data_IF_408594989368
#
_entry.id   IF_408594989368
#
_cell.length_a   1.000
_cell.length_b   1.000
_cell.length_c   1.000
_cell.angle_alpha   90.00
_cell.angle_beta   90.00
_cell.angle_gamma   90.00
#
_symmetry.space_group_name_H-M   'P 1'
#
loop_
_entity.id
_entity.type
_entity.pdbx_description
1 polymer ?
#
# COMPACT_ATOMS: atom_id res chain seq x y z
N UNK A 1 16.86 -33.59 30.60
CA UNK A 1 17.11 -32.02 30.20
C UNK A 1 17.11 -31.63 28.63
N UNK A 2 18.09 -32.99 28.12
CA UNK A 2 18.54 -32.01 26.60
C UNK A 2 17.21 -32.96 25.71
N UNK A 3 16.82 -33.72 25.80
CA UNK A 3 15.82 -34.37 24.90
C UNK A 3 14.74 -33.50 24.57
N UNK A 4 13.98 -32.66 26.15
CA UNK A 4 13.05 -31.95 26.24
C UNK A 4 13.21 -30.59 25.32
N UNK A 5 14.61 -29.90 25.52
CA UNK A 5 15.17 -28.83 24.64
C UNK A 5 14.98 -29.08 23.25
N UNK A 6 15.23 -30.45 22.91
CA UNK A 6 15.16 -30.54 21.44
C UNK A 6 14.08 -30.60 20.97
N UNK A 7 12.83 -31.38 21.50
CA UNK A 7 11.34 -30.73 21.01
C UNK A 7 11.12 -29.49 21.45
N UNK A 8 11.16 -28.67 22.28
CA UNK A 8 10.62 -27.47 22.42
C UNK A 8 11.34 -26.62 21.40
N UNK A 9 13.05 -26.81 20.89
CA UNK A 9 13.50 -26.35 19.85
C UNK A 9 12.78 -26.92 18.14
N UNK A 10 12.54 -27.76 18.32
CA UNK A 10 11.32 -28.38 17.14
C UNK A 10 10.00 -27.41 16.93
N UNK A 11 9.17 -27.33 17.91
CA UNK A 11 8.27 -26.71 18.11
C UNK A 11 8.44 -25.46 17.78
N UNK A 12 9.26 -25.07 18.40
CA UNK A 12 9.70 -23.24 17.78
C UNK A 12 10.41 -22.68 16.25
N UNK A 13 11.16 -23.90 15.83
CA UNK A 13 11.40 -23.91 14.44
C UNK A 13 10.46 -23.77 13.84
N UNK A 14 9.17 -25.14 13.87
CA UNK A 14 8.17 -25.03 12.81
C UNK A 14 7.03 -23.71 13.27
N UNK A 15 7.02 -23.51 14.25
CA UNK A 15 5.97 -22.04 14.31
C UNK A 15 6.94 -21.25 13.42
N UNK A 16 8.40 -20.57 13.18
CA UNK A 16 8.72 -19.96 12.94
C UNK A 16 8.66 -19.90 11.34
N UNK A 17 8.91 -21.21 11.09
CA UNK A 17 8.48 -21.72 9.28
C UNK A 17 7.12 -21.45 8.75
N UNK A 18 6.05 -21.61 9.62
CA UNK A 18 4.87 -21.33 9.70
C UNK A 18 4.82 -20.05 9.46
N UNK A 19 4.87 -19.57 10.41
CA UNK A 19 4.65 -17.92 10.09
C UNK A 19 5.80 -16.82 9.00
N UNK A 20 6.83 -17.66 8.91
CA UNK A 20 7.46 -17.39 7.65
C UNK A 20 6.60 -17.28 6.00
N UNK A 21 5.94 -18.63 6.17
CA UNK A 21 5.04 -18.99 5.25
C UNK A 21 3.77 -17.92 4.84
N UNK A 22 3.29 -17.76 6.08
CA UNK A 22 2.26 -16.89 6.30
C UNK A 22 1.75 -15.23 5.61
N UNK A 23 3.24 -14.58 6.32
CA UNK A 23 4.10 -13.55 5.75
C UNK A 23 3.83 -13.72 4.16
N UNK A 24 4.40 -14.59 3.94
CA UNK A 24 5.10 -14.78 2.55
C UNK A 24 3.38 -14.82 1.39
N UNK A 25 2.56 -15.58 1.72
CA UNK A 25 1.58 -15.62 1.26
C UNK A 25 0.86 -14.05 1.14
N UNK A 26 0.40 -13.76 2.33
CA UNK A 26 0.04 -12.16 2.79
C UNK A 26 0.58 -11.23 1.38
N UNK A 27 1.68 -11.11 1.66
CA UNK A 27 3.10 -10.16 1.20
C UNK A 27 2.69 -10.47 -0.81
N UNK A 28 2.19 -11.62 -0.84
CA UNK A 28 1.72 -12.08 -2.30
C UNK A 28 0.86 -11.63 -2.77
N UNK A 29 -0.62 -11.64 -1.93
CA UNK A 29 -1.80 -10.41 -2.15
C UNK A 29 -1.76 -9.34 -2.20
N UNK A 30 -0.99 -9.38 -1.43
CA UNK A 30 -0.54 -7.79 -1.02
C UNK A 30 -0.26 -7.24 -2.51
N UNK A 31 0.94 -7.56 -2.77
CA UNK A 31 1.29 -7.46 -3.94
C UNK A 31 0.85 -7.39 -5.68
N UNK A 32 -0.27 -8.42 -5.73
CA UNK A 32 -1.32 -8.23 -6.43
C UNK A 32 -2.30 -7.84 -6.52
N UNK A 33 -2.79 -6.84 -4.82
CA UNK A 33 -3.64 -5.93 -5.38
C UNK A 33 -3.26 -4.59 -5.58
N UNK A 34 -1.88 -4.25 -5.07
CA UNK A 34 -1.14 -3.19 -5.20
C UNK A 34 -1.02 -2.80 -7.12
N UNK A 35 -0.80 -4.55 -7.70
CA UNK A 35 -0.45 -3.95 -9.24
C UNK A 35 -1.68 -3.62 -9.46
N UNK A 36 -3.08 -4.22 -9.51
CA UNK A 36 -4.54 -4.07 -10.08
C UNK A 36 -4.33 -2.52 -9.53
N UNK A 37 -4.49 -2.34 -8.18
CA UNK A 37 -4.96 -0.60 -8.02
C UNK A 37 -3.99 0.28 -8.14
N UNK A 38 -2.75 -0.03 -8.96
CA UNK A 38 -1.89 1.22 -9.53
C UNK A 38 -2.29 1.16 -10.93
N UNK A 39 -3.09 0.05 -11.61
CA UNK A 39 -3.17 0.03 -12.79
C UNK A 39 -4.38 1.44 -12.76
N UNK A 40 -5.16 1.42 -11.93
CA UNK A 40 -6.50 1.96 -11.90
C UNK A 40 -5.87 3.39 -11.34
N UNK A 41 -4.86 3.58 -10.87
CA UNK A 41 -5.03 5.07 -10.39
C UNK A 41 -4.58 5.34 -11.59
N UNK A 42 -3.40 5.03 -12.27
CA UNK A 42 -3.12 5.54 -14.01
C UNK A 42 -3.91 5.68 -14.62
N UNK A 43 -5.15 4.72 -14.86
CA UNK A 43 -6.34 5.44 -15.58
C UNK A 43 -7.29 6.82 -15.39
N UNK A 44 -7.25 6.86 -13.52
CA UNK A 44 -7.78 8.13 -13.57
C UNK A 44 -7.01 9.49 -13.75
N UNK A 45 -5.44 8.61 -14.13
CA UNK A 45 -4.50 10.57 -13.62
C UNK A 45 -4.61 10.48 -15.38
N UNK A 46 -5.22 9.78 -16.16
CA UNK A 46 -4.88 10.11 -18.08
C UNK A 46 -6.66 10.56 -18.26
N UNK A 47 -7.47 9.90 -17.29
CA UNK A 47 -8.98 10.49 -17.49
C UNK A 47 -8.71 11.95 -16.99
N UNK A 48 -8.11 12.80 -15.69
CA UNK A 48 -7.71 13.99 -15.43
C UNK A 48 -7.02 14.98 -16.40
N UNK A 49 -6.26 14.12 -16.72
CA UNK A 49 -5.18 15.14 -17.65
C UNK A 49 -6.02 15.64 -19.08
N UNK A 50 -7.10 14.57 -19.65
CA UNK A 50 -8.21 14.77 -20.58
C UNK A 50 -8.75 16.00 -20.03
N UNK A 51 -9.89 15.65 -19.29
CA UNK A 51 -10.42 16.53 -18.19
C UNK A 51 -9.96 18.19 -18.33
N UNK A 52 -8.38 18.29 -17.84
CA UNK A 52 -7.87 19.70 -18.21
C UNK A 52 -7.49 19.49 -19.39
N UNK A 53 -7.03 19.45 -20.31
CA UNK A 53 -7.11 19.77 -21.66
C UNK A 53 -8.49 20.33 -22.14
N UNK A 54 -9.38 20.04 -21.68
CA UNK A 54 -10.60 20.21 -22.49
C UNK A 54 -11.41 21.35 -22.13
N UNK A 55 -10.90 21.40 -20.45
CA UNK A 55 -11.51 22.65 -19.72
C UNK A 55 -10.22 24.08 -20.09
N UNK A 56 -9.13 23.66 -20.29
CA UNK A 56 -8.31 24.89 -20.97
C UNK A 56 -8.80 24.82 -22.16
N UNK A 57 -9.38 24.01 -23.41
CA UNK A 57 -9.12 24.28 -24.42
C UNK A 57 -10.68 24.85 -24.49
N UNK A 58 -11.77 24.81 -23.73
CA UNK A 58 -12.97 25.73 -23.58
C UNK A 58 -12.56 27.12 -22.85
N UNK A 59 -11.98 27.37 -21.55
CA UNK A 59 -11.47 28.35 -21.25
C UNK A 59 -10.79 29.67 -22.88
N UNK A 60 -10.09 29.47 -23.72
CA UNK A 60 -9.45 29.63 -24.65
C UNK A 60 -10.52 29.80 -26.15
N UNK A 61 -11.44 28.76 -26.37
CA UNK A 61 -12.72 29.46 -26.53
C UNK A 61 -13.46 30.87 -26.54
N UNK A 62 -13.58 30.63 -24.92
CA UNK A 62 -14.60 31.94 -24.19
C UNK A 62 -14.09 32.72 -24.67
N UNK A 63 -12.16 33.11 -24.46
CA UNK A 63 -11.54 34.51 -24.72
C UNK A 63 -11.27 34.31 -25.81
N UNK A 64 -10.82 33.52 -27.10
CA UNK A 64 -10.57 34.07 -27.57
C UNK A 64 -12.12 34.26 -29.22
N UNK A 65 -13.18 33.54 -28.73
CA UNK A 65 -14.82 33.83 -29.52
C UNK A 65 -15.22 34.63 -28.63
N UNK A 66 -15.74 34.36 -27.58
CA UNK A 66 -16.82 34.58 -27.22
C UNK A 66 -16.87 36.02 -26.52
N UNK A 67 -15.51 36.18 -26.00
CA UNK A 67 -15.85 37.69 -25.18
C UNK A 67 -15.50 38.81 -26.06
N UNK A 68 -15.00 38.31 -27.31
CA UNK A 68 -15.04 39.27 -28.20
C UNK A 68 -16.17 39.74 -28.91
N UNK A 69 -17.18 38.38 -29.49
CA UNK A 69 -18.38 38.51 -29.81
C UNK A 69 -19.03 39.35 -28.89
N UNK A 70 -19.40 39.20 -27.38
CA UNK A 70 -20.21 40.04 -26.58
C UNK A 70 -19.26 41.72 -26.64
N UNK A 71 -18.42 41.82 -26.57
CA UNK A 71 -18.08 43.12 -26.33
C UNK A 71 -18.26 43.99 -28.47
N UNK A 72 -18.69 43.52 -29.27
CA UNK A 72 -19.26 43.73 -30.29
C UNK A 72 -20.38 44.36 -30.27
N UNK A 73 -21.18 43.13 -29.41
CA UNK A 73 -22.45 43.23 -29.07
C UNK A 73 -23.00 44.33 -28.41
N UNK A 74 -22.26 44.45 -27.40
CA UNK A 74 -22.11 45.92 -26.29
C UNK A 74 -22.10 47.18 -26.89
N UNK A 75 -21.66 47.08 -28.33
CA UNK A 75 -20.71 48.10 -28.97
C UNK A 75 -21.89 49.04 -30.22
N UNK A 76 -22.86 47.48 -30.54
CA UNK A 76 -23.80 47.89 -31.15
C UNK A 76 -24.97 48.49 -30.65
N UNK A 77 -24.81 48.66 -29.24
CA UNK A 77 -25.88 49.26 -28.12
C UNK A 77 -27.07 48.24 -27.86
N UNK A 78 -27.03 47.27 -28.60
CA UNK A 78 -27.98 45.87 -28.76
C UNK A 78 -28.38 45.23 -27.50
N UNK A 79 -27.70 45.44 -26.99
CA UNK A 79 -28.28 45.03 -25.18
C UNK A 79 -28.16 45.95 -23.98
N UNK A 80 -29.08 46.39 -23.47
CA UNK A 80 -29.72 47.06 -22.57
C UNK A 80 -28.62 46.47 -21.18
N UNK A 81 -28.03 45.62 -20.74
CA UNK A 81 -27.21 45.41 -19.85
C UNK A 81 -25.23 44.64 -19.77
N UNK A 82 -24.83 44.97 -19.75
CA UNK A 82 -23.37 44.24 -19.55
C UNK A 82 -22.97 42.97 -18.99
N UNK A 83 -22.29 42.18 -20.37
CA UNK A 83 -21.66 41.30 -19.98
C UNK A 83 -20.44 41.22 -18.88
N UNK A 84 -20.97 41.16 -17.48
CA UNK A 84 -19.90 40.57 -16.70
C UNK A 84 -19.85 39.28 -16.50
N UNK A 85 -18.50 38.70 -17.35
CA UNK A 85 -18.07 37.41 -17.03
C UNK A 85 -17.01 37.31 -15.98
N UNK A 86 -16.98 36.71 -15.26
CA UNK A 86 -15.72 35.92 -14.24
C UNK A 86 -15.06 35.67 -14.91
N UNK A 87 -12.97 36.01 -14.93
CA UNK A 87 -12.18 35.25 -15.55
C UNK A 87 -11.90 33.73 -14.83
N UNK A 88 -12.21 32.52 -15.72
CA UNK A 88 -12.01 31.15 -15.32
C UNK A 88 -10.48 31.49 -14.68
N UNK A 89 -10.10 30.77 -14.24
CA UNK A 89 -8.62 30.40 -13.81
C UNK A 89 -7.95 29.59 -15.00
N UNK A 90 -6.51 29.90 -15.32
CA UNK A 90 -6.17 28.72 -16.33
C UNK A 90 -5.47 27.64 -15.24
N UNK A 91 -5.92 26.71 -15.51
CA UNK A 91 -5.16 25.29 -15.14
C UNK A 91 -4.04 24.70 -15.55
N UNK A 92 -2.79 24.85 -15.14
CA UNK A 92 -1.61 24.83 -14.96
C UNK A 92 -0.94 23.30 -14.26
N UNK A 93 -2.10 22.20 -14.05
CA UNK A 93 -2.03 20.87 -13.25
C UNK A 93 -1.26 19.95 -14.33
N UNK A 94 -0.29 19.63 -14.25
CA UNK A 94 0.15 18.62 -14.62
C UNK A 94 0.16 17.29 -13.35
N UNK A 95 -0.73 16.18 -13.63
CA UNK A 95 -0.77 14.82 -12.51
C UNK A 95 0.83 14.89 -12.23
N UNK A 96 1.34 14.53 -10.71
CA UNK A 96 2.17 14.00 -10.20
C UNK A 96 2.69 12.65 -10.58
N UNK A 97 3.38 12.63 -11.45
CA UNK A 97 4.08 11.47 -11.70
C UNK A 97 4.57 10.53 -10.52
N UNK A 98 3.84 9.23 -10.03
CA UNK A 98 4.20 8.74 -8.92
C UNK A 98 5.54 8.03 -9.30
N UNK A 99 6.56 8.23 -8.81
CA UNK A 99 7.67 6.88 -9.13
C UNK A 99 7.59 5.77 -9.39
N UNK A 100 7.88 4.32 -10.76
CA UNK A 100 7.57 3.57 -10.12
C UNK A 100 8.81 2.47 -9.26
N UNK A 101 8.17 1.82 -8.51
CA UNK A 101 9.10 1.23 -7.40
C UNK A 101 9.48 -0.20 -8.14
N UNK A 102 10.95 -0.02 -9.06
CA UNK A 102 11.20 -1.13 -9.63
C UNK A 102 11.48 -1.88 -8.15
N UNK A 103 10.99 -2.99 -7.95
CA UNK A 103 11.18 -3.65 -6.66
C UNK A 103 12.14 -4.93 -7.77
N UNK A 104 13.41 -5.00 -6.75
CA UNK A 104 14.64 -5.97 -7.13
C UNK A 104 14.08 -7.29 -7.47
N UNK A 105 13.68 -8.18 -8.65
CA UNK A 105 13.51 -9.53 -8.83
C UNK A 105 14.16 -10.60 -8.30
N UNK A 106 14.92 -9.82 -7.14
CA UNK A 106 15.95 -10.91 -6.53
C UNK A 106 14.98 -11.37 -5.53
N UNK A 107 14.61 -12.67 -5.30
CA UNK A 107 14.09 -13.29 -4.25
C UNK A 107 14.48 -12.78 -3.25
N UNK A 108 13.17 -12.78 -2.15
CA UNK A 108 13.15 -12.33 -0.68
C UNK A 108 13.73 -13.69 -0.02
N UNK A 109 15.21 -14.04 -0.45
CA UNK A 109 15.37 -14.72 0.75
C UNK A 109 15.32 -13.89 1.98
N UNK A 110 14.39 -14.53 2.66
CA UNK A 110 15.08 -13.95 4.21
C UNK A 110 16.41 -14.74 4.40
N UNK A 111 17.77 -14.76 4.74
CA UNK A 111 18.40 -15.58 4.76
C UNK A 111 17.98 -15.60 7.24
N UNK A 112 17.28 -16.81 6.84
CA UNK A 112 17.33 -17.42 8.14
C UNK A 112 18.60 -17.99 9.09
N UNK A 113 19.84 -17.79 8.76
CA UNK A 113 20.90 -18.05 9.31
C UNK A 113 21.58 -16.21 10.04
N UNK A 114 20.67 -15.26 9.38
CA UNK A 114 21.13 -14.20 10.60
C UNK A 114 20.21 -13.90 11.69
N UNK A 115 18.87 -14.52 11.61
CA UNK A 115 17.79 -14.67 12.60
C UNK A 115 18.94 -15.42 13.81
N UNK A 116 19.77 -15.61 14.08
CA UNK A 116 20.84 -15.70 15.07
C UNK A 116 21.10 -14.16 16.03
N UNK A 117 20.28 -13.54 16.01
CA UNK A 117 20.45 -12.52 16.76
C UNK A 117 20.40 -12.99 18.51
N UNK A 118 21.65 -12.27 18.97
CA UNK A 118 21.41 -12.25 20.37
C UNK A 118 20.47 -12.29 21.10
N UNK A 119 19.58 -12.95 21.14
CA UNK A 119 18.26 -13.23 22.27
C UNK A 119 18.67 -13.27 23.78
N UNK A 120 18.86 -12.24 24.33
CA UNK A 120 18.70 -11.85 25.66
C UNK A 120 17.45 -13.71 26.16
N UNK A 121 18.52 -13.93 27.41
CA UNK A 121 17.95 -15.26 27.44
C UNK A 121 16.57 -15.10 28.36
N UNK A 122 15.25 -15.83 27.54
CA UNK A 122 13.97 -16.13 27.91
C UNK A 122 13.92 -15.57 29.96
N UNK A 123 13.00 -15.45 30.40
CA UNK A 123 13.08 -15.31 31.92
C UNK A 123 12.98 -17.04 32.40
N UNK A 124 13.90 -17.55 32.85
CA UNK A 124 13.77 -18.84 33.29
C UNK A 124 12.82 -19.39 33.57
N UNK A 125 11.76 -18.66 34.38
CA UNK A 125 11.26 -19.05 35.09
C UNK A 125 9.96 -19.65 34.27
N UNK A 126 9.21 -18.93 33.67
CA UNK A 126 8.24 -19.28 32.93
C UNK A 126 7.93 -20.40 32.30
N UNK A 127 9.36 -20.59 31.33
CA UNK A 127 9.70 -21.74 30.09
C UNK A 127 9.58 -22.74 31.11
N UNK A 128 10.81 -22.94 32.36
CA UNK A 128 10.91 -23.98 33.20
C UNK A 128 8.85 -24.75 34.03
N UNK A 129 8.53 -23.71 34.32
CA UNK A 129 7.16 -23.79 35.06
C UNK A 129 5.94 -24.33 33.77
N UNK A 130 6.19 -24.38 32.96
CA UNK A 130 5.57 -25.02 31.57
C UNK A 130 6.13 -26.42 31.42
N UNK A 131 7.11 -26.00 30.94
CA UNK A 131 7.76 -27.53 30.72
C UNK A 131 7.76 -28.26 31.64
N UNK A 132 7.78 -28.25 33.11
CA UNK A 132 7.73 -28.90 34.24
C UNK A 132 6.27 -29.41 34.28
N UNK A 133 5.25 -28.12 34.05
CA UNK A 133 4.03 -28.98 34.04
C UNK A 133 3.55 -29.40 33.01
N UNK A 134 4.19 -29.35 31.61
CA UNK A 134 3.83 -30.34 30.51
C UNK A 134 4.26 -31.79 31.08
N UNK A 135 5.56 -31.87 31.34
CA UNK A 135 6.30 -33.65 32.03
C UNK A 135 5.75 -34.06 32.81
N UNK A 136 4.84 -33.52 33.56
CA UNK A 136 4.19 -33.97 34.61
C UNK A 136 2.69 -34.26 34.36
N UNK A 137 2.31 -33.89 33.43
CA UNK A 137 1.34 -34.31 32.43
C UNK A 137 1.47 -35.63 31.73
N UNK A 138 2.93 -35.63 31.25
CA UNK A 138 2.96 -36.46 30.23
C UNK A 138 3.36 -37.79 31.22
N UNK A 139 3.87 -37.33 32.59
CA UNK A 139 4.23 -38.63 33.72
C UNK A 139 3.37 -39.15 33.81
N UNK A 140 1.74 -38.46 34.38
CA UNK A 140 0.65 -38.52 34.66
C UNK A 140 -0.04 -40.21 33.69
N UNK A 141 -0.15 -39.47 32.63
CA UNK A 141 -0.52 -40.49 31.29
C UNK A 141 0.63 -41.24 31.13
N UNK A 142 1.45 -41.73 31.58
CA UNK A 142 2.01 -43.12 30.94
C UNK A 142 1.86 -44.19 32.91
N UNK A 143 1.83 -43.42 33.43
CA UNK A 143 1.35 -44.27 34.89
C UNK A 143 0.26 -44.89 34.72
N UNK A 144 -1.02 -43.85 33.87
CA UNK A 144 -2.44 -44.51 33.99
C UNK A 144 -3.14 -45.32 32.99
N UNK A 145 -1.73 -46.52 32.02
CA UNK A 145 -1.48 -47.03 31.58
C UNK A 145 -1.26 -48.64 32.15
#
# INVERSE_FOLDING_TARGET
IALLRSVAYGWRQEALAENARRISDTGRELHKRLTVFSGHLGKVGRALDTSVKSYNSAVSSLDSRVLPSARKFESLEASEQSLTFESPASLEITPKQTQSLEAPADDITLDLEEASIDLEEPPTEEVEEKASSAADDFRAALEDS
#
